data_IF_772842626143
#
_entry.id   IF_772842626143
#
_cell.length_a   1.000
_cell.length_b   1.000
_cell.length_c   1.000
_cell.angle_alpha   90.00
_cell.angle_beta   90.00
_cell.angle_gamma   90.00
#
_symmetry.space_group_name_H-M   'P 1'
#
loop_
_entity.id
_entity.type
_entity.pdbx_description
1 polymer ?
#
# COMPACT_ATOMS: atom_id res chain seq x y z
N UNK A 1 9.65 -8.17 1.13
CA UNK A 1 10.42 -9.90 1.87
C UNK A 1 9.22 -10.32 2.44
N UNK A 2 8.78 -11.88 2.18
CA UNK A 2 7.35 -12.28 2.86
C UNK A 2 8.13 -12.72 4.36
N UNK A 3 6.85 -12.86 5.37
CA UNK A 3 7.30 -13.78 6.56
C UNK A 3 6.83 -15.58 5.95
N UNK A 4 7.53 -15.44 6.72
CA UNK A 4 7.61 -17.05 6.41
C UNK A 4 7.00 -18.38 7.88
N UNK A 5 7.78 -17.51 9.10
CA UNK A 5 7.37 -17.94 10.21
C UNK A 5 6.86 -16.87 11.22
N UNK A 6 5.82 -17.72 11.95
CA UNK A 6 5.14 -16.93 13.07
C UNK A 6 6.24 -16.09 14.06
N UNK A 7 7.11 -16.73 14.48
CA UNK A 7 7.84 -16.42 15.02
C UNK A 7 9.43 -15.54 14.50
N UNK A 8 8.31 -14.41 13.54
CA UNK A 8 9.68 -14.17 12.49
C UNK A 8 9.85 -12.16 13.49
N UNK A 9 11.56 -12.63 13.67
CA UNK A 9 12.19 -11.51 14.54
C UNK A 9 11.57 -9.84 14.54
N UNK A 10 11.47 -9.89 13.21
CA UNK A 10 10.63 -8.82 12.49
C UNK A 10 9.08 -8.07 13.28
N UNK A 11 8.19 -9.42 13.52
CA UNK A 11 6.97 -9.53 14.37
C UNK A 11 7.39 -8.80 15.95
N UNK A 12 8.03 -9.56 16.29
CA UNK A 12 8.47 -9.50 17.63
C UNK A 12 9.31 -7.81 18.01
N UNK A 13 10.18 -7.36 16.79
CA UNK A 13 10.45 -5.96 16.81
C UNK A 13 9.70 -4.87 16.95
N UNK A 14 8.32 -5.41 16.08
CA UNK A 14 7.25 -4.40 15.57
C UNK A 14 6.57 -4.65 17.20
N UNK A 15 6.28 -5.43 17.61
CA UNK A 15 5.56 -5.14 19.33
C UNK A 15 6.73 -4.76 20.18
N UNK A 16 7.37 -5.19 20.53
CA UNK A 16 8.55 -4.89 21.86
C UNK A 16 9.66 -4.25 22.17
N UNK A 17 9.82 -3.43 20.41
CA UNK A 17 11.03 -2.55 20.48
C UNK A 17 10.14 -0.88 19.23
N UNK A 18 9.54 -1.30 18.78
CA UNK A 18 8.86 -0.33 17.99
C UNK A 18 7.68 0.41 18.48
N UNK A 19 6.87 -0.46 19.17
CA UNK A 19 6.07 0.44 20.05
C UNK A 19 6.24 1.26 21.29
N UNK A 20 7.10 0.43 22.35
CA UNK A 20 7.79 0.84 23.28
C UNK A 20 8.49 2.16 22.81
N UNK A 21 9.13 2.34 21.89
CA UNK A 21 9.64 3.63 21.14
C UNK A 21 9.04 4.81 21.48
N UNK A 22 7.96 3.98 20.23
CA UNK A 22 6.65 5.09 20.12
C UNK A 22 6.56 5.63 22.11
N UNK A 23 5.78 4.80 22.89
CA UNK A 23 5.75 5.12 24.04
C UNK A 23 6.56 6.26 25.06
N UNK A 24 7.67 5.52 24.65
CA UNK A 24 8.90 6.01 24.88
C UNK A 24 9.10 7.96 24.93
N UNK A 25 8.96 8.11 23.13
CA UNK A 25 8.99 9.14 22.18
C UNK A 25 7.88 10.02 23.52
N UNK A 26 6.42 9.12 23.12
CA UNK A 26 5.25 10.06 23.73
C UNK A 26 5.74 10.68 25.30
N UNK A 27 6.20 10.18 26.21
CA UNK A 27 6.81 10.54 27.68
C UNK A 27 7.76 11.32 27.50
N UNK A 28 8.96 10.99 26.54
CA UNK A 28 9.86 12.14 26.66
C UNK A 28 9.11 13.60 26.60
N UNK A 29 8.17 13.40 25.63
CA UNK A 29 7.43 15.06 25.15
C UNK A 29 6.72 15.33 26.24
N UNK A 30 6.01 14.52 27.10
CA UNK A 30 5.11 15.15 28.30
C UNK A 30 6.67 15.36 29.66
N UNK A 31 7.65 14.59 29.63
CA UNK A 31 8.41 14.97 30.40
C UNK A 31 9.47 16.33 30.18
N UNK A 32 9.78 17.07 28.83
CA UNK A 32 10.48 17.96 28.67
C UNK A 32 10.22 18.83 29.71
N UNK A 33 11.32 19.22 30.12
CA UNK A 33 11.48 20.41 30.77
C UNK A 33 11.34 21.87 30.08
N UNK A 34 10.75 22.70 30.63
CA UNK A 34 10.32 24.09 29.86
C UNK A 34 9.40 24.58 30.11
N UNK A 35 8.71 25.73 29.78
CA UNK A 35 7.22 26.38 30.08
C UNK A 35 6.55 26.21 28.89
N UNK A 36 6.22 24.69 28.42
CA UNK A 36 5.18 24.84 27.15
C UNK A 36 3.98 25.20 27.67
N UNK A 37 3.22 26.04 26.60
CA UNK A 37 2.04 25.53 26.55
C UNK A 37 0.98 24.81 26.29
N UNK A 38 -0.57 23.85 26.21
CA UNK A 38 -0.62 22.95 25.92
C UNK A 38 -0.74 22.81 24.34
N UNK A 39 -0.95 23.75 23.64
CA UNK A 39 -0.88 23.44 22.35
C UNK A 39 0.60 23.48 21.78
N UNK A 40 1.66 24.13 22.28
CA UNK A 40 3.27 23.97 21.99
C UNK A 40 3.22 22.54 22.28
N UNK A 41 2.80 21.77 23.30
CA UNK A 41 2.84 20.42 23.50
C UNK A 41 2.40 19.41 22.80
N UNK A 42 1.48 19.65 22.12
CA UNK A 42 0.74 18.71 21.50
C UNK A 42 1.48 18.75 20.20
N UNK A 43 2.20 19.56 19.82
CA UNK A 43 2.99 19.85 18.37
C UNK A 43 4.51 19.64 18.76
N UNK A 44 4.85 18.92 20.11
CA UNK A 44 5.75 18.26 20.09
C UNK A 44 5.90 16.37 19.78
N UNK A 45 4.53 16.07 19.55
CA UNK A 45 4.63 14.60 19.56
C UNK A 45 3.56 14.16 17.81
N UNK A 46 3.40 13.03 17.52
CA UNK A 46 2.10 12.83 16.69
C UNK A 46 1.16 13.29 16.94
N UNK A 47 0.00 13.20 16.15
CA UNK A 47 -1.60 13.42 16.69
C UNK A 47 -1.46 12.45 17.16
N UNK A 48 -2.91 12.55 18.52
CA UNK A 48 -3.07 11.19 19.20
C UNK A 48 -3.73 10.32 18.33
N UNK A 49 -4.28 10.65 17.17
CA UNK A 49 -5.41 9.94 16.24
C UNK A 49 -4.26 8.56 15.87
N UNK A 50 -3.04 9.74 15.01
CA UNK A 50 -2.32 8.80 14.51
C UNK A 50 -1.39 7.93 15.27
N UNK A 51 -1.48 8.29 16.82
CA UNK A 51 -0.26 7.71 17.64
C UNK A 51 -1.13 5.99 18.13
N UNK A 52 -2.89 6.13 18.40
CA UNK A 52 -3.69 5.30 18.22
C UNK A 52 -3.76 4.25 17.21
N UNK A 53 -3.51 4.96 15.80
CA UNK A 53 -3.51 4.36 14.54
C UNK A 53 -2.62 3.49 14.63
N UNK A 54 -0.69 3.43 14.94
CA UNK A 54 -0.76 3.10 14.60
C UNK A 54 -0.15 1.58 15.66
N UNK A 55 -0.57 1.85 17.08
CA UNK A 55 -0.76 0.95 17.94
C UNK A 55 -1.90 -0.08 17.35
N UNK A 56 -2.75 0.43 16.99
CA UNK A 56 -3.53 -0.45 16.15
C UNK A 56 -3.24 -1.54 15.34
N UNK A 57 -2.83 -0.71 14.49
CA UNK A 57 -2.00 -1.09 12.96
C UNK A 57 -0.49 -2.34 13.35
N UNK A 58 -0.35 -1.89 14.29
CA UNK A 58 1.09 -2.45 14.12
C UNK A 58 0.27 -4.21 15.19
N UNK A 59 -0.58 -4.26 16.26
CA UNK A 59 -1.01 -5.16 16.62
C UNK A 59 -2.01 -6.33 15.74
N UNK A 60 -2.53 -5.64 14.71
CA UNK A 60 -3.56 -6.26 13.76
C UNK A 60 -2.84 -7.07 12.41
N UNK A 61 -1.68 -6.20 12.46
CA UNK A 61 -0.71 -6.43 10.90
C UNK A 61 0.15 -7.35 12.06
N UNK A 62 0.52 -8.00 13.10
CA UNK A 62 1.34 -8.96 14.04
C UNK A 62 0.88 -10.62 13.81
N UNK A 63 -0.52 -9.66 14.44
CA UNK A 63 -1.53 -10.35 14.69
C UNK A 63 -2.27 -11.74 13.51
N UNK A 64 -2.67 -10.60 12.66
CA UNK A 64 -2.81 -11.79 11.19
C UNK A 64 -1.63 -12.21 10.71
N UNK A 65 -0.82 -11.89 10.33
CA UNK A 65 0.43 -12.56 9.69
C UNK A 65 0.88 -13.90 10.66
N UNK A 66 0.53 -13.87 12.12
CA UNK A 66 0.79 -14.67 12.55
C UNK A 66 -0.35 -16.02 12.52
N UNK A 67 -2.01 -15.61 12.50
CA UNK A 67 -2.65 -16.40 11.97
C UNK A 67 -2.74 -16.93 10.97
N UNK A 68 -2.74 -16.50 10.16
CA UNK A 68 -2.37 -16.58 8.86
C UNK A 68 -1.05 -17.98 8.37
N UNK A 69 0.08 -17.52 8.99
CA UNK A 69 1.14 -18.29 9.31
C UNK A 69 0.85 -19.68 10.09
N UNK A 70 0.34 -19.69 11.27
CA UNK A 70 -0.81 -21.33 11.94
C UNK A 70 -1.67 -21.90 11.30
N UNK A 71 -2.60 -20.92 10.78
CA UNK A 71 -3.15 -21.94 9.58
C UNK A 71 -2.70 -22.51 8.72
N UNK A 72 -1.42 -22.39 7.86
CA UNK A 72 -0.76 -23.18 7.10
C UNK A 72 -0.26 -22.60 6.02
N UNK A 73 -0.52 -21.36 6.01
CA UNK A 73 0.53 -20.37 4.44
C UNK A 73 1.57 -20.83 4.39
N UNK A 74 2.16 -20.97 3.42
CA UNK A 74 3.79 -20.63 3.63
C UNK A 74 4.05 -19.39 3.65
N UNK A 75 3.51 -18.42 3.37
CA UNK A 75 4.15 -17.20 3.60
C UNK A 75 3.42 -16.26 3.55
N UNK A 76 3.34 -14.99 4.00
CA UNK A 76 2.50 -13.78 3.57
C UNK A 76 3.36 -12.69 3.25
N UNK A 77 2.75 -12.10 2.85
CA UNK A 77 3.33 -10.72 1.79
C UNK A 77 2.48 -9.80 2.46
N UNK A 78 2.89 -9.08 3.77
CA UNK A 78 2.69 -7.69 4.40
C UNK A 78 2.17 -6.57 3.01
N UNK A 79 2.96 -6.50 2.24
CA UNK A 79 2.93 -5.63 1.52
C UNK A 79 1.34 -5.18 0.67
N UNK A 80 0.64 -6.20 0.69
CA UNK A 80 -0.84 -6.70 0.45
C UNK A 80 -2.01 -6.04 1.71
N UNK A 81 -1.42 -5.68 2.55
CA UNK A 81 -2.44 -5.10 4.03
C UNK A 81 -2.38 -3.82 3.61
N UNK A 82 -1.45 -2.93 2.76
CA UNK A 82 -1.44 -1.61 2.14
C UNK A 82 -3.09 -1.40 1.16
N UNK A 83 -3.70 0.12 1.63
CA UNK A 83 -4.21 0.15 0.29
C UNK A 83 -3.52 0.92 -0.67
N UNK A 84 -2.20 1.00 -0.96
CA UNK A 84 -1.50 1.29 -2.13
C UNK A 84 -2.31 0.88 -3.48
N UNK A 85 -2.87 -0.18 -3.42
CA UNK A 85 -3.44 -0.46 -4.79
C UNK A 85 -4.75 0.36 -4.72
N UNK A 86 -4.86 0.54 -4.59
CA UNK A 86 -6.48 1.22 -4.09
C UNK A 86 -6.14 2.48 -4.54
N UNK A 87 -4.56 3.46 -4.01
CA UNK A 87 -4.55 4.23 -4.43
C UNK A 87 -3.64 4.85 -5.87
N UNK A 88 -2.69 3.42 -6.23
CA UNK A 88 -2.59 3.57 -7.46
C UNK A 88 -3.69 3.19 -8.27
N UNK A 89 -4.82 2.70 -8.18
CA UNK A 89 -6.07 3.14 -8.88
C UNK A 89 -6.94 4.34 -9.15
N UNK A 90 -6.50 4.90 -8.03
CA UNK A 90 -6.84 6.48 -8.22
C UNK A 90 -6.45 7.06 -8.70
N UNK A 91 -4.75 7.16 -9.18
CA UNK A 91 -3.81 7.39 -9.58
C UNK A 91 -4.00 7.15 -10.93
N UNK A 92 -4.31 6.01 -11.68
CA UNK A 92 -5.06 6.25 -13.08
C UNK A 92 -6.32 6.51 -13.83
N UNK A 93 -6.79 6.79 -12.17
CA UNK A 93 -8.49 7.37 -12.71
C UNK A 93 -8.04 8.67 -12.86
N UNK A 94 -7.07 9.90 -12.14
CA UNK A 94 -6.59 11.10 -12.68
C UNK A 94 -5.92 11.08 -13.58
N UNK A 95 -4.69 9.97 -14.17
CA UNK A 95 -4.41 10.03 -15.39
C UNK A 95 -5.21 10.26 -16.46
N UNK A 96 -5.94 9.47 -16.83
CA UNK A 96 -7.27 9.48 -17.77
C UNK A 96 -7.70 10.60 -17.80
N UNK A 97 -7.76 11.61 -17.16
CA UNK A 97 -8.55 12.93 -17.14
C UNK A 97 -7.36 14.12 -17.97
N UNK A 98 -6.50 13.68 -17.98
CA UNK A 98 -4.87 14.40 -18.88
C UNK A 98 -4.76 15.54 -17.79
N UNK A 99 -5.64 16.65 -18.57
CA UNK A 99 -5.72 18.09 -17.40
C UNK A 99 -6.69 18.30 -16.59
N UNK A 100 -7.47 17.01 -16.43
CA UNK A 100 -8.95 17.12 -15.23
C UNK A 100 -8.28 16.25 -13.91
N UNK A 101 -7.12 16.92 -13.38
CA UNK A 101 -6.88 16.05 -12.11
C UNK A 101 -8.34 15.40 -11.07
N UNK A 102 -9.10 16.68 -11.37
CA UNK A 102 -10.61 15.94 -10.52
C UNK A 102 -11.55 15.51 -11.61
N UNK A 103 -11.95 14.40 -11.75
CA UNK A 103 -13.58 14.01 -12.64
C UNK A 103 -14.24 14.10 -11.59
N UNK A 104 -15.90 14.52 -12.68
CA UNK A 104 -16.77 14.46 -12.11
C UNK A 104 -17.44 12.92 -11.38
N UNK A 105 -18.36 12.38 -11.26
CA UNK A 105 -18.53 10.96 -10.36
C UNK A 105 -19.27 10.60 -12.11
N UNK A 106 -19.64 11.49 -13.10
CA UNK A 106 -20.08 10.98 -14.53
C UNK A 106 -18.53 10.32 -15.20
N UNK A 107 -17.62 11.09 -15.11
CA UNK A 107 -16.31 11.02 -15.77
C UNK A 107 -15.48 9.82 -15.11
N UNK A 108 -15.80 9.71 -13.44
CA UNK A 108 -15.37 8.49 -12.88
C UNK A 108 -15.58 7.37 -13.44
N UNK A 109 -16.97 6.91 -13.93
CA UNK A 109 -17.76 5.82 -14.17
C UNK A 109 -17.17 5.21 -15.61
N UNK A 110 -17.12 6.39 -16.27
CA UNK A 110 -16.97 6.64 -18.21
C UNK A 110 -14.94 6.14 -17.96
N UNK A 111 -14.49 6.04 -16.93
CA UNK A 111 -12.74 5.78 -16.64
C UNK A 111 -12.96 4.82 -16.11
N UNK A 112 -13.90 4.50 -15.58
CA UNK A 112 -14.09 2.70 -14.80
C UNK A 112 -13.89 1.99 -16.03
N UNK A 113 -14.89 1.99 -16.63
CA UNK A 113 -15.47 1.07 -17.87
C UNK A 113 -14.21 1.05 -18.65
N UNK A 114 -13.44 2.07 -19.29
CA UNK A 114 -11.94 2.02 -20.10
C UNK A 114 -10.73 1.40 -19.19
N UNK A 115 -10.70 1.77 -18.17
CA UNK A 115 -9.59 1.09 -17.24
C UNK A 115 -9.93 -0.62 -17.49
N UNK A 116 -11.31 -0.77 -16.94
CA UNK A 116 -11.54 -2.36 -16.76
C UNK A 116 -11.33 -2.79 -18.09
N UNK A 117 -11.60 -2.29 -19.28
CA UNK A 117 -11.82 -2.93 -20.92
C UNK A 117 -10.28 -2.86 -21.09
N UNK A 118 -9.24 -1.74 -21.15
CA UNK A 118 -7.76 -1.82 -21.65
C UNK A 118 -6.84 -3.00 -21.05
N UNK A 119 -7.88 -3.56 -19.28
CA UNK A 119 -7.07 -3.73 -18.22
C UNK A 119 -6.21 -3.41 -17.96
N UNK A 120 -5.69 -2.07 -18.19
CA UNK A 120 -4.72 -1.11 -17.45
C UNK A 120 -4.01 -1.42 -16.38
N UNK A 121 -4.32 -1.94 -15.17
CA UNK A 121 -3.76 -1.89 -13.79
C UNK A 121 -2.90 -3.30 -13.69
N UNK A 122 -2.35 -3.52 -14.61
CA UNK A 122 -1.32 -4.21 -14.25
C UNK A 122 -0.41 -3.61 -13.34
N UNK A 123 0.31 -3.69 -11.85
CA UNK A 123 0.93 -3.11 -11.46
C UNK A 123 2.41 -2.38 -11.82
N UNK A 124 2.77 -1.36 -11.57
CA UNK A 124 3.71 -0.42 -12.44
C UNK A 124 4.78 -1.25 -11.58
N UNK A 125 5.73 -1.70 -12.27
CA UNK A 125 6.67 -2.48 -11.95
C UNK A 125 8.27 -1.16 -12.06
N UNK A 126 7.86 -0.08 -12.45
CA UNK A 126 8.88 1.11 -12.63
C UNK A 126 8.68 2.13 -12.34
N UNK A 127 9.05 2.81 -11.27
CA UNK A 127 9.00 4.33 -11.23
C UNK A 127 8.95 5.20 -12.48
N UNK A 128 8.68 6.39 -12.06
CA UNK A 128 8.68 7.91 -13.43
C UNK A 128 10.43 7.96 -14.53
N UNK A 129 10.76 7.44 -13.83
CA UNK A 129 12.38 8.16 -14.50
C UNK A 129 12.89 6.33 -15.38
N UNK A 130 11.87 6.35 -16.08
CA UNK A 130 13.23 5.16 -17.00
C UNK A 130 13.39 5.34 -18.43
N UNK A 131 14.77 5.59 -18.14
CA UNK A 131 16.21 5.94 -19.30
C UNK A 131 15.27 5.33 -20.37
N UNK A 132 15.99 5.39 -21.47
CA UNK A 132 15.70 4.00 -23.12
C UNK A 132 16.33 2.70 -22.67
N UNK A 133 15.27 2.09 -22.55
CA UNK A 133 15.88 0.21 -22.69
C UNK A 133 14.92 -0.05 -23.71
N UNK A 134 16.04 -1.19 -24.37
CA UNK A 134 15.03 -1.71 -25.51
C UNK A 134 13.70 -2.70 -24.93
N UNK A 135 12.75 -2.36 -25.62
CA UNK A 135 11.18 -3.35 -25.79
C UNK A 135 11.89 -4.83 -26.19
N UNK A 136 11.93 -5.44 -24.98
CA UNK A 136 12.08 -6.75 -25.19
C UNK A 136 10.78 -7.11 -25.02
N UNK A 137 9.77 -7.70 -25.98
CA UNK A 137 8.74 -7.66 -26.02
C UNK A 137 8.89 -9.32 -25.30
N UNK A 138 8.12 -9.75 -24.16
CA UNK A 138 7.98 -11.09 -23.33
C UNK A 138 7.51 -12.20 -24.27
N UNK A 139 7.10 -11.88 -25.33
CA UNK A 139 6.03 -12.71 -25.95
C UNK A 139 6.28 -12.67 -27.70
N UNK A 140 6.52 -13.49 -28.46
CA UNK A 140 6.13 -13.89 -30.13
C UNK A 140 5.16 -13.57 -29.97
N UNK A 141 4.70 -12.36 -30.43
CA UNK A 141 2.85 -11.92 -31.21
C UNK A 141 3.13 -12.46 -32.84
N UNK A 142 2.36 -13.63 -32.44
CA UNK A 142 1.95 -14.90 -33.92
C UNK A 142 1.53 -13.58 -35.14
N UNK A 143 1.64 -13.11 -36.29
CA UNK A 143 0.92 -12.03 -36.77
C UNK A 143 -0.07 -13.50 -37.93
N UNK A 144 -0.64 -14.42 -37.17
CA UNK A 144 -1.53 -15.24 -38.05
C UNK A 144 -2.91 -15.06 -37.37
N UNK A 145 -3.82 -14.66 -38.89
CA UNK A 145 -5.00 -14.94 -38.82
C UNK A 145 -5.88 -15.66 -37.20
N UNK A 146 -6.40 -15.02 -36.29
CA UNK A 146 -7.39 -16.14 -35.54
C UNK A 146 -8.34 -16.64 -36.06
N UNK A 147 -8.70 -18.30 -35.87
CA UNK A 147 -9.34 -18.89 -36.48
C UNK A 147 -10.56 -18.25 -36.29
N UNK A 148 -11.99 -18.65 -37.08
CA UNK A 148 -13.35 -17.83 -36.81
C UNK A 148 -13.88 -19.36 -36.38
N UNK A 149 -14.43 -18.98 -34.68
CA UNK A 149 -15.11 -19.94 -33.64
C UNK A 149 -16.35 -20.42 -34.70
N UNK A 150 -16.58 -21.93 -35.15
CA UNK A 150 -17.47 -22.53 -35.79
C UNK A 150 -18.61 -22.40 -34.52
N UNK A 151 -19.79 -21.87 -35.13
CA UNK A 151 -20.91 -22.12 -34.00
C UNK A 151 -21.56 -24.01 -34.38
N UNK A 152 -21.63 -24.48 -33.11
CA UNK A 152 -22.36 -25.61 -32.90
C UNK A 152 -23.84 -25.52 -32.85
#
# INVERSE_FOLDING_TARGET
MPYESPEDERLTWLKDVFLNYLESWKQSTLTRKGEYTPDARQKMFISSQTYEGLKIAVNSHVDAIKFLLTEGFKYVLAERFMQDILEDYFGHQREKGRRTDNPTAQQFGYNDLTIASQRNIAPVIRGNVGGRYEKVKWHQVSEEPVKKRQKK
#
